data_IF_209223412217
#
_entry.id   IF_209223412217
#
_cell.length_a   1.000
_cell.length_b   1.000
_cell.length_c   1.000
_cell.angle_alpha   90.00
_cell.angle_beta   90.00
_cell.angle_gamma   90.00
#
_symmetry.space_group_name_H-M   'P 1'
#
loop_
_entity.id
_entity.type
_entity.pdbx_description
1 polymer ?
#
# COMPACT_ATOMS: atom_id res chain seq x y z
N UNK A 1 49.06 -16.22 46.20
CA UNK A 1 47.93 -17.03 46.20
C UNK A 1 46.99 -15.64 45.84
N UNK A 2 46.18 -15.42 44.55
CA UNK A 2 45.56 -15.91 43.52
C UNK A 2 45.11 -15.09 42.48
N UNK A 3 45.26 -15.54 41.17
CA UNK A 3 44.86 -15.04 40.33
C UNK A 3 43.79 -14.22 39.68
N UNK A 4 43.76 -13.97 38.90
CA UNK A 4 42.63 -13.44 37.94
C UNK A 4 42.15 -11.91 36.95
N UNK A 5 43.15 -11.89 35.91
CA UNK A 5 42.49 -11.26 34.84
C UNK A 5 41.52 -11.35 34.43
N UNK A 6 40.41 -10.39 34.23
CA UNK A 6 39.39 -10.30 33.37
C UNK A 6 38.97 -9.12 32.93
N UNK A 7 39.97 -8.70 31.56
CA UNK A 7 39.05 -7.72 30.41
C UNK A 7 38.56 -8.46 29.59
N UNK A 8 37.11 -7.57 30.15
CA UNK A 8 36.38 -8.11 29.01
C UNK A 8 36.08 -6.72 28.23
N UNK A 9 36.43 -6.59 27.39
CA UNK A 9 36.46 -5.47 26.36
C UNK A 9 34.92 -5.82 25.86
N UNK A 10 33.63 -5.97 25.78
CA UNK A 10 32.67 -6.15 24.80
C UNK A 10 32.43 -5.29 23.57
N UNK A 11 33.20 -4.69 22.48
CA UNK A 11 32.20 -4.76 21.52
C UNK A 11 32.59 -5.07 20.42
N UNK A 12 31.88 -4.99 19.59
CA UNK A 12 29.89 -5.42 18.64
C UNK A 12 30.09 -6.39 17.99
N UNK A 13 29.58 -7.08 17.86
CA UNK A 13 28.66 -8.18 16.89
C UNK A 13 27.51 -7.75 16.27
N UNK A 14 28.34 -7.48 14.75
CA UNK A 14 27.79 -6.69 13.81
C UNK A 14 28.06 -7.69 12.53
N UNK A 15 26.92 -9.06 12.43
CA UNK A 15 27.60 -9.68 11.12
C UNK A 15 26.04 -10.75 11.23
N UNK A 16 25.55 -10.91 10.00
CA UNK A 16 24.52 -12.27 9.29
C UNK A 16 22.93 -11.61 10.08
N UNK A 17 22.60 -11.02 8.94
CA UNK A 17 21.69 -11.29 7.71
C UNK A 17 21.81 -9.56 7.13
N UNK A 18 22.44 -9.79 5.84
CA UNK A 18 22.64 -8.12 5.17
C UNK A 18 22.58 -8.75 3.49
N UNK A 19 23.54 -9.90 3.23
CA UNK A 19 23.63 -10.00 2.10
C UNK A 19 22.44 -10.72 1.22
N UNK A 20 21.44 -11.34 1.50
CA UNK A 20 20.38 -12.04 0.70
C UNK A 20 19.10 -10.82 0.46
N UNK A 21 19.18 -10.22 1.44
CA UNK A 21 17.98 -8.93 0.86
C UNK A 21 18.55 -7.82 -0.20
N UNK A 22 19.66 -7.85 -0.50
CA UNK A 22 19.73 -6.55 -1.33
C UNK A 22 19.90 -7.19 -2.56
N UNK A 23 20.09 -8.53 -2.88
CA UNK A 23 20.55 -8.64 -4.22
C UNK A 23 18.48 -9.29 -4.64
N UNK A 24 17.77 -9.69 -3.76
CA UNK A 24 16.57 -10.10 -4.07
C UNK A 24 15.47 -8.52 -4.08
N UNK A 25 16.23 -7.58 -3.50
CA UNK A 25 15.26 -6.55 -3.99
C UNK A 25 16.22 -5.80 -5.03
N UNK A 26 17.24 -5.54 -5.58
CA UNK A 26 17.51 -5.79 -7.04
C UNK A 26 16.90 -6.42 -8.50
N UNK A 27 17.04 -7.62 -8.13
CA UNK A 27 15.90 -8.57 -9.24
C UNK A 27 14.51 -7.88 -8.85
N UNK A 28 13.74 -7.76 -7.96
CA UNK A 28 12.33 -7.12 -7.83
C UNK A 28 12.04 -6.10 -8.57
N UNK A 29 13.34 -4.88 -8.22
CA UNK A 29 13.38 -4.12 -8.81
C UNK A 29 13.52 -3.66 -10.28
N UNK A 30 14.65 -4.97 -11.06
CA UNK A 30 14.70 -5.35 -12.31
C UNK A 30 13.34 -5.53 -12.97
N UNK A 31 12.68 -6.40 -12.51
CA UNK A 31 11.38 -6.87 -12.71
C UNK A 31 10.26 -5.94 -12.63
N UNK A 32 10.29 -5.22 -11.72
CA UNK A 32 9.49 -3.87 -11.61
C UNK A 32 9.28 -2.90 -12.79
N UNK A 33 10.72 -2.47 -13.13
CA UNK A 33 11.17 -1.72 -14.02
C UNK A 33 10.77 -2.41 -15.75
N UNK A 34 10.64 -3.57 -15.64
CA UNK A 34 10.38 -3.94 -16.83
C UNK A 34 9.11 -4.47 -17.07
N UNK A 35 8.33 -4.50 -16.01
CA UNK A 35 6.95 -5.28 -16.31
C UNK A 35 6.12 -4.00 -16.02
N UNK A 36 5.95 -2.73 -15.56
CA UNK A 36 5.45 -2.22 -15.06
C UNK A 36 5.64 -0.35 -15.14
N UNK A 37 5.09 0.24 -15.30
CA UNK A 37 4.24 1.81 -15.79
C UNK A 37 3.64 2.48 -14.77
N UNK A 38 4.42 3.19 -14.34
CA UNK A 38 3.98 4.17 -13.41
C UNK A 38 3.21 5.47 -14.14
N UNK A 39 2.32 6.08 -13.39
CA UNK A 39 1.84 6.70 -14.09
C UNK A 39 0.91 7.53 -13.00
N UNK A 40 1.86 9.06 -12.27
CA UNK A 40 1.34 10.24 -11.42
C UNK A 40 -0.04 10.56 -11.49
N UNK A 41 -1.30 10.58 -11.16
CA UNK A 41 -2.18 11.18 -11.00
C UNK A 41 -2.22 12.88 -10.42
N UNK A 42 -2.24 14.00 -10.97
CA UNK A 42 -2.70 15.18 -10.46
C UNK A 42 -3.99 14.66 -9.70
N UNK A 43 -4.30 15.07 -8.10
CA UNK A 43 -5.27 15.40 -7.50
C UNK A 43 -4.87 16.73 -7.04
N UNK A 44 -5.82 17.76 -7.01
CA UNK A 44 -5.94 18.96 -6.66
C UNK A 44 -5.87 18.78 -5.04
N UNK A 45 -5.29 18.10 -4.27
CA UNK A 45 -5.34 17.75 -2.63
C UNK A 45 -3.93 17.69 -2.67
N UNK A 46 -3.65 18.89 -1.83
CA UNK A 46 -1.80 19.04 -1.69
C UNK A 46 -0.98 18.29 -0.73
N UNK A 47 -1.99 17.06 -0.36
CA UNK A 47 -1.43 16.08 0.74
C UNK A 47 -1.49 14.90 0.58
N UNK A 48 -1.92 14.42 -0.46
CA UNK A 48 -2.31 13.23 -1.30
C UNK A 48 -1.74 13.13 -3.11
N UNK A 49 -0.53 11.73 -2.80
CA UNK A 49 -0.18 11.47 -4.43
C UNK A 49 -0.41 10.09 -4.48
N UNK A 50 -1.60 10.59 -6.11
CA UNK A 50 -1.81 9.43 -6.69
C UNK A 50 -1.09 8.80 -7.52
N UNK A 51 -1.02 7.06 -7.46
CA UNK A 51 -0.10 6.76 -8.45
C UNK A 51 -0.51 5.67 -9.09
N UNK A 52 -0.63 5.14 -10.29
CA UNK A 52 -1.42 4.37 -10.91
C UNK A 52 0.28 3.18 -11.72
N UNK A 53 -0.05 2.26 -11.27
CA UNK A 53 0.76 0.95 -12.08
C UNK A 53 0.32 0.04 -12.72
N UNK A 54 0.18 0.06 -13.73
CA UNK A 54 0.12 -0.42 -15.41
C UNK A 54 0.98 -1.34 -15.82
N UNK A 55 0.63 -2.75 -16.30
CA UNK A 55 1.48 -3.62 -17.33
C UNK A 55 1.71 -2.51 -18.36
N UNK A 56 3.37 -2.53 -19.06
CA UNK A 56 3.67 -1.67 -20.14
C UNK A 56 2.83 -1.76 -21.50
N UNK A 57 1.93 -2.60 -21.84
CA UNK A 57 1.25 -2.96 -23.22
C UNK A 57 -0.04 -2.64 -22.24
N UNK A 58 -0.63 -1.70 -21.37
CA UNK A 58 -2.08 -1.44 -20.85
C UNK A 58 -1.98 0.19 -20.75
N UNK A 59 -2.93 0.96 -21.68
CA UNK A 59 -3.60 2.04 -21.48
C UNK A 59 -3.76 2.51 -20.60
N UNK A 60 -3.99 3.88 -20.17
CA UNK A 60 -4.33 3.99 -18.56
C UNK A 60 -5.87 4.45 -18.54
N UNK A 61 -6.63 4.15 -18.32
CA UNK A 61 -8.25 4.53 -17.90
C UNK A 61 -8.39 5.45 -17.07
N UNK A 62 -8.85 6.39 -16.75
CA UNK A 62 -9.19 6.70 -15.62
C UNK A 62 -10.58 7.05 -14.64
N UNK A 63 -10.36 6.47 -13.48
CA UNK A 63 -11.41 6.26 -12.77
C UNK A 63 -12.96 6.87 -13.04
N UNK A 64 -13.70 6.24 -13.36
CA UNK A 64 -15.05 6.35 -12.99
C UNK A 64 -15.85 6.39 -12.04
N UNK A 65 -17.10 7.74 -11.72
CA UNK A 65 -17.70 7.71 -10.66
C UNK A 65 -18.68 7.27 -10.83
N UNK A 66 -19.09 6.36 -9.80
CA UNK A 66 -20.58 5.29 -10.33
C UNK A 66 -21.69 5.89 -9.57
N UNK A 67 -22.80 5.93 -10.20
CA UNK A 67 -23.84 6.34 -9.76
C UNK A 67 -24.33 5.56 -8.54
N UNK A 68 -23.64 4.48 -8.69
CA UNK A 68 -24.61 3.38 -7.29
C UNK A 68 -24.19 3.58 -6.04
N UNK A 69 -25.73 3.44 -5.12
CA UNK A 69 -25.49 3.64 -3.99
C UNK A 69 -23.81 3.17 -3.02
N UNK A 70 -23.30 4.03 -2.55
CA UNK A 70 -22.37 3.62 -1.15
C UNK A 70 -22.23 2.62 -0.82
N UNK A 71 -21.02 1.67 -0.67
CA UNK A 71 -21.15 0.74 0.07
C UNK A 71 -21.20 1.07 1.79
N UNK A 72 -21.00 1.53 2.24
CA UNK A 72 -21.35 1.92 3.23
C UNK A 72 -20.80 3.87 3.23
N UNK A 73 -21.76 4.45 4.50
CA UNK A 73 -21.92 5.83 4.31
C UNK A 73 -21.15 6.17 5.64
N UNK A 74 -20.26 7.18 5.86
CA UNK A 74 -19.78 7.57 6.97
C UNK A 74 -20.56 9.09 7.44
N UNK A 75 -20.58 9.45 8.69
CA UNK A 75 -21.39 10.73 9.46
C UNK A 75 -20.38 11.61 9.46
N UNK A 76 -19.28 11.62 8.50
CA UNK A 76 -17.91 12.64 8.80
C UNK A 76 -17.56 12.68 7.18
N UNK A 77 -16.84 13.61 6.96
CA UNK A 77 -16.05 14.18 5.56
C UNK A 77 -15.27 13.15 5.61
N UNK A 78 -14.83 12.19 4.74
CA UNK A 78 -13.41 10.95 4.07
C UNK A 78 -12.62 12.27 3.48
N UNK A 79 -11.27 12.10 4.28
CA UNK A 79 -9.92 13.12 3.54
C UNK A 79 -9.89 12.39 2.21
N UNK A 80 -9.06 13.04 1.35
CA UNK A 80 -8.82 13.34 0.09
C UNK A 80 -8.43 11.67 -0.61
N UNK A 81 -7.18 11.15 0.07
CA UNK A 81 -7.22 10.15 0.20
C UNK A 81 -7.48 8.54 0.20
N UNK A 82 -8.75 8.81 1.34
CA UNK A 82 -10.11 7.95 1.16
C UNK A 82 -11.40 8.19 0.31
N UNK A 83 -11.30 9.11 -0.20
CA UNK A 83 -11.95 9.28 -1.18
C UNK A 83 -11.74 8.62 -2.42
N UNK A 84 -10.05 8.81 -2.80
CA UNK A 84 -9.18 8.31 -3.91
C UNK A 84 -9.40 6.82 -3.80
N UNK A 85 -9.52 6.34 -2.96
CA UNK A 85 -9.22 4.51 -2.84
C UNK A 85 -10.24 4.05 -2.52
N UNK A 86 -11.46 4.75 -2.36
CA UNK A 86 -12.81 4.24 -2.76
C UNK A 86 -13.29 4.27 -3.75
N UNK A 87 -12.76 5.46 -4.28
CA UNK A 87 -13.24 5.22 -5.86
C UNK A 87 -12.27 4.10 -6.70
N UNK A 88 -11.29 3.83 -6.58
CA UNK A 88 -10.37 2.99 -6.96
C UNK A 88 -11.06 1.34 -6.39
N UNK A 89 -11.67 0.91 -5.67
CA UNK A 89 -11.99 -0.35 -5.35
C UNK A 89 -13.44 0.12 -5.82
N UNK A 90 -14.76 1.41 -5.79
CA UNK A 90 -15.69 0.87 -6.57
C UNK A 90 -15.60 0.91 -8.22
N UNK A 91 -14.17 1.09 -8.36
CA UNK A 91 -14.12 0.96 -10.05
C UNK A 91 -13.29 -0.65 -10.23
N UNK A 92 -13.74 -1.45 -9.05
CA UNK A 92 -13.10 -3.09 -9.17
C UNK A 92 -11.27 -2.84 -9.55
N UNK A 93 -10.61 -2.06 -9.10
CA UNK A 93 -9.12 -2.01 -9.25
C UNK A 93 -8.58 -2.27 -7.67
N UNK A 94 -7.36 -2.77 -7.97
CA UNK A 94 -6.42 -3.09 -6.58
C UNK A 94 -5.61 -1.49 -6.15
N UNK A 95 -5.73 -1.47 -4.81
CA UNK A 95 -5.07 -0.30 -4.40
C UNK A 95 -4.09 -0.67 -3.26
N UNK A 96 -3.19 0.41 -2.98
CA UNK A 96 -2.16 -0.26 -1.85
C UNK A 96 -2.34 1.61 -1.43
N UNK A 97 -2.85 1.77 -0.03
CA UNK A 97 -2.60 2.74 0.70
C UNK A 97 -1.94 3.06 1.85
N UNK A 98 -0.40 4.21 1.65
CA UNK A 98 0.69 4.24 2.30
C UNK A 98 -0.06 5.62 3.32
N UNK A 99 -0.02 5.68 4.20
CA UNK A 99 -0.76 6.70 5.48
C UNK A 99 -0.06 6.53 6.79
N UNK A 100 -0.27 7.61 7.70
CA UNK A 100 0.05 6.92 9.14
C UNK A 100 -1.11 6.42 9.58
N UNK A 101 -0.94 5.72 11.11
CA UNK A 101 -2.08 5.01 11.58
C UNK A 101 -3.00 5.47 11.79
N UNK A 102 -3.16 6.80 12.50
CA UNK A 102 -3.91 7.74 12.76
C UNK A 102 -5.00 7.96 11.93
N UNK A 103 -4.46 8.31 10.01
CA UNK A 103 -4.82 8.90 9.49
C UNK A 103 -6.09 8.60 9.20
N UNK A 104 -6.37 7.06 9.41
CA UNK A 104 -8.18 6.47 9.10
C UNK A 104 -8.14 5.35 7.92
N UNK A 105 -6.69 4.79 7.54
CA UNK A 105 -6.82 3.85 6.83
C UNK A 105 -8.30 2.36 6.52
N UNK A 106 -8.41 2.74 7.85
CA UNK A 106 -9.34 1.32 8.24
C UNK A 106 -10.79 2.00 8.00
N UNK A 107 -11.22 3.53 7.18
CA UNK A 107 -12.14 3.69 6.70
C UNK A 107 -12.39 2.91 5.17
N UNK A 108 -11.72 2.68 4.92
CA UNK A 108 -11.22 2.45 3.37
C UNK A 108 -11.30 1.24 3.42
N UNK A 109 -10.51 0.09 4.13
CA UNK A 109 -10.89 -1.03 5.10
C UNK A 109 -12.00 -1.83 5.10
N UNK A 110 -12.70 -0.98 5.65
CA UNK A 110 -14.28 -1.17 5.81
C UNK A 110 -15.50 -0.98 4.90
N UNK A 111 -15.04 -0.06 3.81
CA UNK A 111 -15.40 -0.06 2.91
C UNK A 111 -15.32 -1.23 2.38
N UNK A 112 -14.19 -1.82 1.56
CA UNK A 112 -14.21 -2.60 0.85
C UNK A 112 -14.82 -3.77 1.06
N UNK A 113 -14.80 -4.52 2.66
CA UNK A 113 -15.47 -5.49 3.48
C UNK A 113 -16.81 -5.09 2.94
N UNK A 114 -17.42 -4.12 3.27
CA UNK A 114 -18.80 -3.68 2.98
C UNK A 114 -19.41 -3.85 1.41
N UNK A 115 -18.36 -3.91 0.70
CA UNK A 115 -18.66 -4.05 -0.70
C UNK A 115 -18.95 -5.15 -1.42
N UNK A 116 -17.49 -6.01 -0.61
CA UNK A 116 -17.52 -7.57 -0.92
C UNK A 116 -19.21 -8.03 -0.47
N UNK A 117 -19.36 -7.58 0.21
CA UNK A 117 -20.41 -8.21 0.98
C UNK A 117 -22.10 -7.59 0.43
N UNK A 118 -22.19 -6.37 -0.22
CA UNK A 118 -23.64 -6.09 -0.88
C UNK A 118 -23.14 -6.70 -1.91
N UNK A 119 -22.09 -7.12 -3.22
CA UNK A 119 -21.77 -7.34 -3.81
C UNK A 119 -21.70 -9.31 -4.18
N UNK A 120 -22.03 -9.75 -2.95
CA UNK A 120 -21.77 -11.12 -2.65
C UNK A 120 -20.70 -11.82 -3.00
N UNK A 121 -19.40 -10.95 -3.99
CA UNK A 121 -18.22 -11.29 -4.12
C UNK A 121 -17.69 -11.64 -3.02
N UNK A 122 -16.21 -12.85 -3.08
CA UNK A 122 -15.12 -13.33 -2.60
C UNK A 122 -14.30 -12.37 -2.91
N UNK A 123 -13.71 -11.08 -3.05
CA UNK A 123 -12.89 -10.47 -3.38
C UNK A 123 -11.45 -11.08 -2.69
N UNK A 124 -10.37 -11.07 -2.98
CA UNK A 124 -9.27 -11.38 -2.77
C UNK A 124 -8.79 -9.97 -1.93
N UNK A 125 -9.36 -9.91 -0.89
CA UNK A 125 -8.25 -8.89 0.31
C UNK A 125 -6.83 -8.55 -0.06
N UNK A 126 -6.41 -9.53 -0.99
CA UNK A 126 -4.81 -9.13 -0.67
C UNK A 126 -4.22 -7.85 -1.01
N UNK A 127 -3.51 -7.40 -0.24
CA UNK A 127 -3.02 -5.66 0.18
C UNK A 127 -4.44 -5.18 1.05
N UNK A 128 -3.96 -5.36 2.22
CA UNK A 128 -4.92 -4.03 3.40
C UNK A 128 -4.21 -4.63 4.65
N UNK A 129 -2.57 -4.23 4.62
CA UNK A 129 -2.40 -2.86 5.38
C UNK A 129 -1.21 -2.34 5.25
#
# INVERSE_FOLDING_TARGET
>A
MMQGEFGDTIEPEKKRVRMETDDVMEQVKETFEKTVTVHTIRTDNENCTHEVALPPDMEFEPLTIRDSAPAKSYPFQLDAFQREAITCIENNQSVLVSAHTSAGKTVVALYAIAQCLRDKQRRNLETLV
#
